data_IF_394505737626
#
_entry.id   IF_394505737626
#
_cell.length_a   1.000
_cell.length_b   1.000
_cell.length_c   1.000
_cell.angle_alpha   90.00
_cell.angle_beta   90.00
_cell.angle_gamma   90.00
#
_symmetry.space_group_name_H-M   'P 1'
#
loop_
_entity.id
_entity.type
_entity.pdbx_description
1 polymer ?
#
# COMPACT_ATOMS: atom_id res chain seq x y z
N UNK A 1 23.66 -77.15 -106.63
CA UNK A 1 22.40 -78.52 -106.53
C UNK A 1 21.79 -78.82 -105.97
N UNK A 2 20.39 -78.95 -105.92
CA UNK A 2 19.64 -79.74 -105.15
C UNK A 2 19.70 -79.61 -103.71
N UNK A 3 18.43 -78.74 -102.62
CA UNK A 3 17.96 -79.64 -101.47
C UNK A 3 16.98 -80.49 -101.82
N UNK A 4 16.96 -81.61 -101.28
CA UNK A 4 15.90 -81.62 -100.17
C UNK A 4 15.43 -82.56 -99.30
N UNK A 5 14.56 -82.27 -98.18
CA UNK A 5 13.77 -82.85 -97.28
C UNK A 5 14.11 -83.66 -95.83
N UNK A 6 13.53 -83.04 -94.85
CA UNK A 6 12.31 -83.68 -94.15
C UNK A 6 12.79 -85.05 -92.70
N UNK A 7 12.35 -84.54 -91.66
CA UNK A 7 12.00 -85.45 -90.51
C UNK A 7 12.60 -86.11 -90.08
N UNK A 8 13.23 -86.24 -88.70
CA UNK A 8 12.61 -87.14 -87.58
C UNK A 8 12.59 -86.18 -86.24
N UNK A 9 11.47 -85.84 -85.48
CA UNK A 9 11.39 -87.15 -84.18
C UNK A 9 11.48 -86.15 -82.93
N UNK A 10 11.24 -86.12 -81.91
CA UNK A 10 10.80 -86.38 -80.51
C UNK A 10 11.51 -86.13 -79.86
N UNK A 11 12.60 -85.06 -79.06
CA UNK A 11 12.98 -85.53 -77.83
C UNK A 11 12.04 -84.52 -76.73
N UNK A 12 11.10 -84.74 -76.25
CA UNK A 12 10.90 -85.28 -75.02
C UNK A 12 11.26 -83.42 -74.24
N UNK A 13 10.22 -82.49 -73.92
CA UNK A 13 10.35 -81.66 -73.34
C UNK A 13 10.37 -82.29 -71.10
N UNK A 14 11.68 -82.16 -70.71
CA UNK A 14 11.42 -82.49 -69.50
C UNK A 14 10.74 -81.32 -68.84
N UNK A 15 9.58 -81.67 -67.69
CA UNK A 15 9.10 -80.67 -67.02
C UNK A 15 9.75 -80.11 -65.99
N UNK A 16 10.02 -78.55 -65.81
CA UNK A 16 10.69 -78.13 -65.02
C UNK A 16 10.32 -78.63 -63.01
N UNK A 17 11.03 -78.94 -62.23
CA UNK A 17 10.98 -79.56 -61.24
C UNK A 17 10.58 -78.18 -60.33
N UNK A 18 8.71 -78.17 -60.15
CA UNK A 18 8.56 -76.74 -59.06
C UNK A 18 9.07 -76.83 -58.14
N UNK A 19 9.63 -75.88 -57.48
CA UNK A 19 9.96 -74.82 -56.71
C UNK A 19 8.57 -74.72 -55.68
N UNK A 20 8.25 -75.49 -54.41
CA UNK A 20 7.34 -75.08 -53.33
C UNK A 20 6.75 -73.25 -53.02
N UNK A 21 6.17 -73.08 -53.96
CA UNK A 21 5.75 -71.73 -54.03
C UNK A 21 5.05 -71.69 -52.42
N UNK A 22 5.67 -70.37 -51.94
CA UNK A 22 5.40 -70.39 -50.38
C UNK A 22 3.92 -70.13 -50.35
N UNK A 23 2.98 -71.12 -49.71
CA UNK A 23 1.46 -71.00 -49.92
C UNK A 23 1.19 -70.29 -48.38
N UNK A 24 0.94 -68.97 -48.91
CA UNK A 24 0.48 -67.94 -47.89
C UNK A 24 -0.51 -67.03 -48.63
N UNK A 25 -1.59 -67.46 -48.74
CA UNK A 25 -2.16 -67.23 -49.36
C UNK A 25 -3.15 -65.68 -49.33
N UNK A 26 -2.30 -65.40 -47.94
CA UNK A 26 -2.42 -63.76 -47.51
C UNK A 26 -1.20 -62.54 -48.38
N UNK A 27 -1.28 -62.06 -49.60
CA UNK A 27 -1.00 -60.53 -49.96
C UNK A 27 -1.39 -59.88 -48.71
N UNK A 28 -0.53 -59.19 -47.97
CA UNK A 28 -0.83 -57.87 -46.85
C UNK A 28 -1.20 -56.96 -47.95
N UNK A 29 -2.29 -56.24 -47.36
CA UNK A 29 -2.68 -54.87 -47.73
C UNK A 29 -1.18 -53.64 -47.93
N UNK A 30 -0.95 -53.35 -49.31
CA UNK A 30 -0.44 -52.29 -48.70
C UNK A 30 -0.45 -51.23 -47.80
N UNK A 31 0.91 -51.13 -47.44
CA UNK A 31 1.00 -50.13 -45.89
C UNK A 31 0.79 -48.99 -46.40
N UNK A 32 -0.59 -48.39 -45.25
CA UNK A 32 -0.69 -47.04 -45.36
C UNK A 32 0.77 -46.09 -45.22
N UNK A 33 0.83 -45.39 -46.18
CA UNK A 33 1.85 -44.30 -46.85
C UNK A 33 0.72 -42.75 -46.11
N UNK A 34 1.82 -42.55 -45.08
CA UNK A 34 1.19 -40.76 -45.61
C UNK A 34 0.98 -40.23 -46.29
N UNK A 35 -0.36 -40.23 -47.14
CA UNK A 35 -0.56 -39.21 -48.66
C UNK A 35 0.07 -38.13 -48.24
N UNK A 36 0.58 -37.05 -48.67
CA UNK A 36 1.19 -35.89 -48.46
C UNK A 36 -0.36 -34.87 -48.31
N UNK A 37 0.04 -33.70 -47.01
CA UNK A 37 -0.96 -32.82 -46.69
C UNK A 37 -1.69 -32.38 -48.24
N UNK A 38 -3.17 -32.70 -47.50
CA UNK A 38 -3.96 -32.07 -48.64
C UNK A 38 -3.37 -30.31 -49.05
N UNK A 39 -3.97 -30.11 -50.42
CA UNK A 39 -3.56 -28.49 -50.63
C UNK A 39 -4.00 -27.73 -49.37
N UNK A 40 -3.75 -26.72 -49.08
CA UNK A 40 -4.01 -25.88 -48.05
C UNK A 40 -4.24 -24.53 -48.63
N UNK A 41 -4.89 -23.85 -48.40
CA UNK A 41 -5.45 -22.52 -49.08
C UNK A 41 -4.14 -21.56 -49.29
N UNK A 42 -3.62 -21.64 -50.88
CA UNK A 42 -2.82 -20.58 -51.06
C UNK A 42 -2.51 -18.88 -50.72
N UNK A 43 -3.40 -18.86 -49.93
CA UNK A 43 -3.66 -17.52 -48.92
C UNK A 43 -2.97 -17.28 -47.90
N UNK A 44 -2.93 -18.54 -46.99
CA UNK A 44 -2.82 -19.07 -45.62
C UNK A 44 -1.02 -19.00 -45.88
N UNK A 45 -0.54 -17.62 -45.12
CA UNK A 45 0.89 -17.63 -44.64
C UNK A 45 1.42 -18.73 -43.82
N UNK A 46 0.35 -18.78 -42.56
CA UNK A 46 0.63 -19.38 -41.71
C UNK A 46 0.66 -21.12 -41.81
N UNK A 47 0.10 -21.73 -43.05
CA UNK A 47 -0.13 -23.06 -43.31
C UNK A 47 1.53 -22.89 -44.46
N UNK A 48 1.11 -22.27 -44.86
CA UNK A 48 2.61 -21.73 -45.97
C UNK A 48 4.18 -22.29 -45.27
N UNK A 49 4.17 -21.46 -44.36
CA UNK A 49 5.51 -21.42 -43.46
C UNK A 49 5.57 -22.95 -42.58
N UNK A 50 4.64 -23.23 -42.40
CA UNK A 50 4.45 -24.83 -41.38
C UNK A 50 4.86 -26.12 -42.30
N UNK A 51 4.95 -25.47 -44.08
CA UNK A 51 5.26 -26.88 -45.10
C UNK A 51 6.49 -26.42 -45.47
N UNK A 52 6.85 -25.08 -45.26
CA UNK A 52 8.37 -25.01 -46.03
C UNK A 52 9.22 -25.18 -44.26
N UNK A 53 8.92 -25.03 -43.75
CA UNK A 53 9.57 -25.37 -42.19
C UNK A 53 9.26 -27.20 -42.08
N UNK A 54 8.84 -27.97 -42.41
CA UNK A 54 8.83 -29.32 -42.89
C UNK A 54 9.73 -30.18 -44.22
N UNK A 55 9.32 -29.04 -45.03
CA UNK A 55 9.66 -30.28 -46.61
C UNK A 55 11.37 -29.17 -46.93
N UNK A 56 11.70 -27.72 -46.47
CA UNK A 56 12.38 -26.79 -47.40
C UNK A 56 11.85 -26.50 -48.32
N UNK A 57 12.74 -26.22 -49.33
CA UNK A 57 11.92 -25.37 -50.58
C UNK A 57 11.66 -26.26 -51.26
N UNK A 58 11.95 -27.88 -50.98
CA UNK A 58 10.79 -28.92 -52.14
C UNK A 58 9.08 -28.83 -51.44
N UNK A 59 8.72 -27.60 -50.52
CA UNK A 59 7.48 -27.00 -50.60
C UNK A 59 7.08 -26.38 -51.70
N UNK A 60 8.25 -25.78 -52.29
CA UNK A 60 7.31 -25.21 -53.24
C UNK A 60 7.10 -24.03 -53.10
N UNK A 61 6.99 -23.46 -51.86
CA UNK A 61 6.79 -21.85 -50.98
C UNK A 61 8.29 -20.91 -51.11
N UNK A 62 7.83 -19.76 -51.80
CA UNK A 62 8.81 -19.25 -51.70
C UNK A 62 9.42 -18.55 -50.56
N UNK A 63 10.47 -18.65 -49.86
CA UNK A 63 11.20 -18.08 -49.19
C UNK A 63 10.77 -16.49 -48.53
N UNK A 64 10.80 -15.71 -49.91
CA UNK A 64 10.57 -14.09 -49.35
C UNK A 64 8.90 -14.04 -48.71
N UNK A 65 8.05 -14.93 -49.26
CA UNK A 65 7.07 -14.56 -48.86
C UNK A 65 6.56 -14.57 -47.66
N UNK A 66 7.05 -15.55 -46.83
CA UNK A 66 7.35 -15.95 -45.56
C UNK A 66 7.56 -14.61 -44.60
N UNK A 67 8.16 -13.57 -44.93
CA UNK A 67 8.56 -12.54 -44.08
C UNK A 67 7.62 -11.63 -44.21
N UNK A 68 6.60 -10.72 -43.23
CA UNK A 68 5.68 -9.68 -42.84
C UNK A 68 6.21 -8.84 -44.06
N UNK A 69 4.94 -8.09 -44.67
CA UNK A 69 4.81 -7.66 -45.65
C UNK A 69 5.24 -6.30 -45.26
N UNK A 70 5.81 -5.44 -46.03
CA UNK A 70 6.33 -3.72 -45.13
C UNK A 70 5.07 -3.28 -44.42
N UNK A 71 3.77 -3.29 -44.62
CA UNK A 71 2.57 -2.75 -43.65
C UNK A 71 2.39 -3.72 -42.49
N UNK A 72 2.59 -4.64 -42.18
CA UNK A 72 2.53 -5.55 -41.41
C UNK A 72 3.71 -5.37 -40.62
N UNK A 73 5.03 -5.28 -40.97
CA UNK A 73 6.09 -4.70 -40.44
C UNK A 73 6.26 -2.96 -39.51
N UNK A 74 5.58 -2.04 -40.37
CA UNK A 74 5.33 -0.86 -39.50
C UNK A 74 4.44 -1.21 -38.24
N UNK A 75 3.79 -1.76 -39.08
CA UNK A 75 2.52 -2.51 -37.74
C UNK A 75 2.44 -2.46 -36.44
N UNK A 76 3.72 -3.89 -36.86
CA UNK A 76 4.36 -4.46 -35.50
C UNK A 76 5.96 -3.59 -34.81
N UNK A 77 6.34 -2.65 -35.65
CA UNK A 77 7.18 -1.76 -35.04
C UNK A 77 6.77 -0.52 -34.46
N UNK A 78 5.56 -0.53 -34.67
CA UNK A 78 4.33 0.66 -33.75
C UNK A 78 4.47 -0.05 -32.49
N UNK A 79 3.76 -1.30 -32.57
CA UNK A 79 3.25 -2.09 -31.21
C UNK A 79 4.24 -1.80 -30.37
N UNK A 80 5.27 -2.58 -31.25
CA UNK A 80 6.53 -2.76 -30.27
C UNK A 80 7.53 -1.39 -29.38
N UNK A 81 7.15 -0.21 -30.39
CA UNK A 81 7.37 1.06 -29.94
C UNK A 81 6.76 1.30 -28.75
N UNK A 82 5.00 1.66 -28.79
CA UNK A 82 4.09 1.93 -27.64
C UNK A 82 4.25 0.81 -26.52
N UNK A 83 4.29 -0.50 -26.92
CA UNK A 83 4.08 -1.20 -25.58
C UNK A 83 5.85 -2.02 -24.86
N UNK A 84 7.35 -1.84 -25.49
CA UNK A 84 8.41 -1.68 -25.41
C UNK A 84 8.78 -0.50 -25.44
N UNK A 85 8.95 0.36 -24.60
CA UNK A 85 9.71 1.57 -24.88
C UNK A 85 11.40 1.27 -24.64
N UNK A 86 11.96 1.84 -25.18
CA UNK A 86 13.68 1.67 -24.96
C UNK A 86 14.30 1.86 -23.48
N UNK A 87 15.28 1.05 -23.09
CA UNK A 87 15.76 0.90 -22.08
C UNK A 87 16.44 2.38 -21.26
N UNK A 88 16.44 3.28 -22.19
CA UNK A 88 17.13 4.71 -22.01
C UNK A 88 15.67 5.16 -21.12
N UNK A 89 14.64 5.01 -21.81
CA UNK A 89 12.99 5.85 -20.83
C UNK A 89 13.01 5.41 -19.96
N UNK A 90 12.92 3.80 -19.85
CA UNK A 90 12.74 3.25 -18.40
C UNK A 90 13.80 3.24 -17.65
N UNK A 91 15.09 3.38 -17.75
CA UNK A 91 15.76 4.13 -16.76
C UNK A 91 15.50 5.36 -16.35
N UNK A 92 15.37 6.39 -17.25
CA UNK A 92 15.21 7.79 -16.82
C UNK A 92 13.69 7.99 -15.60
N UNK A 93 12.54 6.83 -16.39
CA UNK A 93 11.25 6.85 -15.22
C UNK A 93 11.96 6.12 -13.84
N UNK A 94 13.14 5.21 -13.98
CA UNK A 94 13.16 4.89 -12.68
C UNK A 94 14.53 5.39 -11.87
N UNK A 95 15.01 6.15 -12.38
CA UNK A 95 15.87 7.21 -11.77
C UNK A 95 15.01 8.72 -10.99
N UNK A 96 13.81 8.86 -12.19
CA UNK A 96 12.76 10.13 -11.63
C UNK A 96 12.17 9.50 -10.28
N UNK A 97 11.25 8.27 -10.07
CA UNK A 97 11.11 7.49 -9.04
C UNK A 97 11.92 7.82 -8.01
N UNK A 98 13.41 7.30 -7.79
CA UNK A 98 13.61 6.77 -7.09
C UNK A 98 14.44 8.03 -6.76
N UNK A 99 14.32 9.65 -7.34
CA UNK A 99 15.08 10.42 -6.71
C UNK A 99 13.49 11.31 -5.65
N UNK A 100 12.09 10.78 -6.33
CA UNK A 100 10.87 11.27 -5.68
C UNK A 100 10.25 10.51 -4.33
N UNK A 101 11.08 9.51 -4.14
CA UNK A 101 11.20 8.62 -3.24
C UNK A 101 12.02 9.14 -1.87
N UNK A 102 13.51 9.36 -2.36
CA UNK A 102 14.24 9.99 -1.67
C UNK A 102 14.17 11.16 -1.11
N UNK A 103 13.22 12.25 -1.79
CA UNK A 103 12.38 13.34 -1.43
C UNK A 103 11.90 12.88 -0.13
N UNK A 104 10.77 12.15 -0.66
CA UNK A 104 10.00 11.95 0.66
C UNK A 104 10.29 11.08 1.63
N UNK A 105 11.42 10.51 1.60
CA UNK A 105 11.97 9.98 2.94
C UNK A 105 12.47 10.83 3.42
N UNK A 106 13.37 11.83 3.21
CA UNK A 106 14.16 13.05 3.76
C UNK A 106 13.08 13.90 4.38
N UNK A 107 11.70 14.44 3.80
CA UNK A 107 11.19 15.48 4.36
C UNK A 107 10.40 14.31 5.26
N UNK A 108 9.97 13.42 5.70
CA UNK A 108 9.25 12.52 6.78
C UNK A 108 10.58 12.41 7.60
N UNK A 109 12.09 11.97 7.50
CA UNK A 109 13.29 12.61 8.84
C UNK A 109 12.83 13.66 9.01
N UNK A 110 12.60 14.83 8.42
CA UNK A 110 13.41 15.83 8.58
C UNK A 110 11.84 16.28 9.57
N UNK A 111 10.74 15.89 9.42
CA UNK A 111 9.55 16.29 10.27
C UNK A 111 9.35 15.60 11.49
N UNK A 112 10.08 13.57 11.13
CA UNK A 112 10.29 12.85 12.47
C UNK A 112 11.41 13.57 13.48
N UNK A 113 12.49 14.27 12.60
CA UNK A 113 13.24 15.12 13.81
C UNK A 113 13.18 16.14 14.17
N UNK A 114 12.41 16.95 13.83
CA UNK A 114 11.43 18.39 14.52
C UNK A 114 10.64 17.88 15.24
N UNK A 115 9.70 17.00 15.14
CA UNK A 115 8.68 16.23 16.22
C UNK A 115 9.33 16.32 17.60
N UNK A 116 10.93 14.93 17.45
CA UNK A 116 11.09 14.55 18.38
C UNK A 116 11.89 15.72 19.25
N UNK A 117 12.74 16.69 18.60
CA UNK A 117 13.38 17.87 19.25
C UNK A 117 12.65 18.59 19.94
N UNK A 118 11.05 18.80 19.40
CA UNK A 118 10.23 19.77 20.13
C UNK A 118 9.48 18.34 21.18
N UNK A 119 9.54 17.22 21.29
CA UNK A 119 8.95 16.66 22.23
C UNK A 119 9.59 15.96 23.63
N UNK A 120 10.40 17.02 24.30
CA UNK A 120 10.94 16.39 25.71
C UNK A 120 10.43 18.32 26.15
N UNK A 121 10.33 19.28 25.58
CA UNK A 121 9.58 20.24 25.50
C UNK A 121 8.22 20.05 26.26
N UNK A 122 7.37 19.71 25.09
CA UNK A 122 6.03 18.78 25.46
C UNK A 122 5.43 17.93 26.28
N UNK A 123 6.76 17.52 26.93
CA UNK A 123 6.71 16.13 27.61
C UNK A 123 6.99 16.56 29.25
N UNK A 124 7.77 17.98 29.78
CA UNK A 124 8.28 18.45 30.66
C UNK A 124 7.12 19.61 30.29
N UNK A 125 6.18 20.15 29.93
CA UNK A 125 5.10 21.21 30.22
C UNK A 125 4.03 19.93 30.62
N UNK A 126 3.57 19.31 30.08
CA UNK A 126 2.17 17.86 30.14
C UNK A 126 2.76 17.40 31.97
N UNK A 127 4.51 17.03 32.50
CA UNK A 127 4.56 16.76 33.72
C UNK A 127 4.06 17.67 34.89
N UNK A 128 4.56 19.35 34.01
CA UNK A 128 4.09 20.09 34.87
C UNK A 128 2.69 20.46 35.08
N UNK A 129 1.36 20.59 34.22
CA UNK A 129 -0.05 20.33 33.98
C UNK A 129 -0.50 19.37 34.57
N UNK A 130 0.32 18.24 34.79
CA UNK A 130 -0.22 17.06 35.66
C UNK A 130 0.06 17.46 37.30
N UNK A 131 1.56 17.48 37.18
CA UNK A 131 1.29 18.39 39.00
C UNK A 131 0.49 19.29 39.55
N UNK A 132 -0.06 20.74 38.67
CA UNK A 132 -0.56 21.35 39.09
C UNK A 132 -2.14 20.77 39.11
N UNK A 133 -2.75 20.22 38.41
CA UNK A 133 -3.76 19.77 38.76
C UNK A 133 -4.09 18.75 40.03
N UNK A 134 -2.95 17.72 39.96
CA UNK A 134 -2.71 17.29 41.49
C UNK A 134 -2.75 18.02 42.85
N UNK A 135 -2.03 19.31 42.61
CA UNK A 135 -1.93 20.08 43.67
C UNK A 135 -3.55 20.89 43.83
N UNK A 136 -4.20 21.02 43.23
CA UNK A 136 -5.45 21.41 42.57
C UNK A 136 -6.36 20.68 43.29
N UNK A 137 -6.14 19.84 42.78
CA UNK A 137 -7.57 17.84 43.59
C UNK A 137 -6.80 18.07 45.11
N UNK A 138 -5.39 18.07 45.44
CA UNK A 138 -5.12 18.12 47.07
C UNK A 138 -5.58 19.16 47.25
N UNK A 139 -5.62 20.56 47.07
CA UNK A 139 -6.04 22.05 47.60
C UNK A 139 -7.46 21.78 47.42
N UNK A 140 -8.88 20.97 46.74
CA UNK A 140 -9.64 21.00 46.74
C UNK A 140 -10.23 20.00 47.56
N UNK A 141 -9.45 18.87 47.34
CA UNK A 141 -9.94 17.77 49.03
C UNK A 141 -9.38 18.42 50.41
N UNK A 142 -8.60 19.51 50.56
CA UNK A 142 -8.19 19.81 51.61
C UNK A 142 -9.19 20.91 51.97
N UNK A 143 -9.42 21.36 51.13
CA UNK A 143 -10.80 22.59 51.06
C UNK A 143 -12.02 21.75 51.76
N UNK A 144 -13.01 20.90 51.37
CA UNK A 144 -13.82 20.22 51.49
C UNK A 144 -13.49 19.44 53.18
N UNK A 145 -12.59 18.86 53.34
CA UNK A 145 -11.97 18.67 54.58
C UNK A 145 -12.19 18.99 55.46
N UNK A 146 -11.85 20.51 54.86
CA UNK A 146 -12.25 21.76 56.50
C UNK A 146 -13.61 22.02 56.49
N UNK A 147 -14.35 22.54 55.34
CA UNK A 147 -15.92 22.65 55.24
C UNK A 147 -16.59 21.46 56.06
N UNK A 148 -15.80 20.30 55.71
CA UNK A 148 -16.88 19.21 56.66
C UNK A 148 -16.30 18.99 57.79
N UNK A 149 -15.24 19.58 58.55
CA UNK A 149 -14.95 19.74 59.60
C UNK A 149 -15.46 21.15 60.61
N UNK A 150 -15.68 21.97 59.76
CA UNK A 150 -16.33 23.27 60.22
C UNK A 150 -18.34 22.71 60.24
N UNK A 151 -18.73 22.10 59.47
CA UNK A 151 -20.15 21.60 59.15
C UNK A 151 -20.33 20.34 60.65
N UNK A 152 -18.85 20.10 61.28
CA UNK A 152 -19.44 18.92 62.61
C UNK A 152 -19.78 17.34 61.43
N UNK A 153 -19.25 17.41 60.33
CA UNK A 153 -19.56 16.20 59.11
C UNK A 153 -18.12 15.34 58.85
N UNK A 154 -17.21 15.77 59.65
CA UNK A 154 -15.82 15.60 59.58
C UNK A 154 -15.22 14.11 60.32
N UNK A 155 -16.33 13.72 61.16
CA UNK A 155 -16.03 12.56 61.82
C UNK A 155 -16.94 11.44 62.61
N UNK A 156 -17.15 11.34 63.82
CA UNK A 156 -18.21 9.99 64.34
C UNK A 156 -19.63 11.85 64.60
N UNK A 157 -20.63 10.82 64.65
CA UNK A 157 -21.81 11.87 64.22
C UNK A 157 -21.95 12.26 65.84
N UNK A 158 -22.17 13.56 65.88
CA UNK A 158 -22.37 13.81 67.11
C UNK A 158 -24.29 14.35 67.26
N UNK A 159 -24.75 14.01 68.58
CA UNK A 159 -26.04 14.40 68.80
C UNK A 159 -26.61 15.63 68.35
N UNK A 160 -28.02 15.95 67.05
CA UNK A 160 -27.91 16.80 66.30
C UNK A 160 -27.20 17.22 64.93
N UNK A 161 -26.04 17.05 64.75
CA UNK A 161 -25.40 16.87 63.78
C UNK A 161 -26.17 15.78 62.56
N UNK A 162 -26.54 16.22 61.18
CA UNK A 162 -26.88 15.36 60.45
C UNK A 162 -26.57 14.42 59.85
N UNK A 163 -26.38 12.85 58.90
CA UNK A 163 -25.54 12.53 58.25
C UNK A 163 -25.18 12.60 57.02
N UNK A 164 -23.71 12.59 57.04
CA UNK A 164 -22.88 13.43 56.05
C UNK A 164 -23.50 13.12 54.40
N UNK A 165 -24.20 11.94 54.08
CA UNK A 165 -25.15 12.05 52.98
C UNK A 165 -26.40 12.27 53.07
N UNK A 166 -27.02 12.92 53.92
CA UNK A 166 -28.31 13.48 53.95
C UNK A 166 -28.32 14.57 53.18
N UNK A 167 -29.74 15.39 52.67
CA UNK A 167 -29.95 16.22 51.77
C UNK A 167 -29.52 17.77 52.49
N UNK A 168 -29.71 18.01 54.17
CA UNK A 168 -29.56 18.63 55.27
C UNK A 168 -27.98 19.05 55.29
N UNK A 169 -26.82 18.33 55.58
CA UNK A 169 -25.32 17.55 55.05
C UNK A 169 -25.27 18.79 53.78
N UNK A 170 -25.77 18.14 52.62
CA UNK A 170 -25.24 19.12 51.38
C UNK A 170 -25.76 20.52 51.47
N UNK A 171 -26.81 21.33 52.01
CA UNK A 171 -27.62 22.33 51.76
C UNK A 171 -26.55 23.31 52.82
N UNK A 172 -26.06 22.58 54.00
CA UNK A 172 -25.35 23.19 54.88
C UNK A 172 -24.05 23.53 54.67
N UNK A 173 -23.56 22.49 53.69
CA UNK A 173 -21.94 22.62 53.55
C UNK A 173 -22.28 23.85 51.79
N UNK A 174 -23.17 23.82 51.25
CA UNK A 174 -23.26 24.90 49.87
C UNK A 174 -23.41 26.22 51.06
N UNK A 175 -24.17 26.10 51.86
CA UNK A 175 -24.60 27.73 52.98
C UNK A 175 -22.68 28.25 53.05
N UNK A 176 -22.11 27.49 53.78
CA UNK A 176 -20.66 27.52 53.97
C UNK A 176 -19.64 28.16 52.50
N UNK A 177 -19.94 27.47 51.46
CA UNK A 177 -19.31 27.78 50.33
C UNK A 177 -19.87 28.75 50.02
N UNK A 178 -20.69 29.33 49.75
CA UNK A 178 -21.26 30.82 49.50
C UNK A 178 -20.73 31.40 50.47
N UNK A 179 -21.17 31.74 51.94
CA UNK A 179 -20.28 32.48 52.85
C UNK A 179 -18.84 32.56 52.33
N UNK A 180 -18.34 31.56 52.74
CA UNK A 180 -16.58 31.39 52.06
C UNK A 180 -16.37 32.48 50.21
N UNK A 181 -16.88 31.87 49.60
CA UNK A 181 -17.00 32.86 48.35
C UNK A 181 -17.67 34.32 48.55
N UNK A 182 -18.02 34.80 49.43
CA UNK A 182 -18.58 36.29 50.11
C UNK A 182 -17.69 36.74 50.13
N UNK A 183 -17.09 36.36 51.59
CA UNK A 183 -15.88 36.96 51.92
C UNK A 183 -14.74 36.78 51.44
N UNK A 184 -14.31 35.98 50.39
CA UNK A 184 -13.16 36.20 49.08
C UNK A 184 -13.47 37.25 48.61
N UNK A 185 -14.67 37.95 47.61
CA UNK A 185 -15.10 38.46 46.64
C UNK A 185 -14.94 39.70 47.54
N UNK A 186 -15.38 40.06 48.91
CA UNK A 186 -14.82 41.10 50.07
C UNK A 186 -13.49 41.08 50.46
N UNK A 187 -12.99 40.60 50.42
CA UNK A 187 -11.27 40.92 50.55
C UNK A 187 -10.37 40.98 48.96
N UNK A 188 -10.65 40.36 48.30
CA UNK A 188 -10.06 40.81 46.81
C UNK A 188 -10.87 41.98 46.82
N UNK A 189 -11.92 42.85 46.59
CA UNK A 189 -12.09 44.07 46.36
C UNK A 189 -11.53 44.85 47.49
N UNK A 190 -11.33 44.91 48.69
CA UNK A 190 -10.87 45.33 49.83
C UNK A 190 -9.20 45.49 49.06
N UNK A 191 -8.23 44.41 48.85
CA UNK A 191 -6.84 44.46 48.59
C UNK A 191 -6.94 45.34 47.21
N UNK A 192 -7.74 44.88 46.21
CA UNK A 192 -8.18 45.82 45.05
C UNK A 192 -8.20 47.46 44.81
N UNK A 193 -9.01 48.01 46.13
CA UNK A 193 -8.97 49.48 46.40
C UNK A 193 -7.68 49.97 47.26
N UNK A 194 -7.10 49.24 48.43
CA UNK A 194 -6.68 49.36 48.80
C UNK A 194 -4.37 49.54 48.10
N UNK A 195 -4.60 48.70 46.76
CA UNK A 195 -3.88 48.42 45.98
C UNK A 195 -4.01 49.89 44.89
N UNK A 196 -5.36 50.15 44.85
CA UNK A 196 -5.68 51.02 43.92
C UNK A 196 -4.95 52.60 44.94
N UNK A 197 -5.16 52.49 46.10
CA UNK A 197 -4.92 53.88 46.78
C UNK A 197 -3.35 53.95 47.43
N UNK A 198 -2.62 52.67 46.92
CA UNK A 198 -1.13 52.31 47.19
C UNK A 198 -0.47 53.06 46.27
N UNK A 199 -0.88 52.97 44.75
CA UNK A 199 -0.85 53.40 43.80
C UNK A 199 -1.35 54.82 43.27
N UNK A 200 -2.37 55.28 43.59
CA UNK A 200 -2.50 56.50 43.78
C UNK A 200 -1.66 57.63 44.33
N UNK A 201 -0.99 57.26 46.07
CA UNK A 201 -0.12 57.67 46.98
C UNK A 201 0.88 57.56 46.48
N UNK A 202 1.69 56.92 45.51
CA UNK A 202 2.60 56.62 45.04
C UNK A 202 2.81 57.18 43.83
N UNK A 203 1.76 57.54 43.01
CA UNK A 203 1.92 58.62 41.81
C UNK A 203 1.80 59.97 42.56
N UNK A 204 1.21 60.44 43.33
CA UNK A 204 1.18 61.43 44.51
C UNK A 204 2.27 61.87 45.12
N UNK A 205 3.16 61.25 45.75
CA UNK A 205 4.42 61.13 46.07
C UNK A 205 5.70 60.97 44.98
N UNK A 206 5.23 60.71 43.94
CA UNK A 206 6.37 60.99 42.24
C UNK A 206 6.08 62.27 41.97
N UNK A 207 4.91 62.64 41.83
CA UNK A 207 4.63 64.22 41.23
C UNK A 207 5.08 65.24 42.58
N UNK A 208 4.67 64.72 43.73
CA UNK A 208 5.76 65.51 44.76
C UNK A 208 7.57 65.70 44.42
N UNK A 209 8.03 64.98 44.38
CA UNK A 209 9.29 64.87 43.94
C UNK A 209 9.61 65.38 42.70
N UNK A 210 8.40 66.45 41.80
CA UNK A 210 9.28 66.84 40.00
C UNK A 210 9.58 68.67 41.06
N UNK A 211 10.81 68.95 41.03
CA UNK A 211 11.23 70.13 41.00
C UNK A 211 10.20 70.76 39.76
N UNK A 212 9.64 72.27 40.27
CA UNK A 212 9.03 73.16 39.67
C UNK A 212 9.95 73.42 38.09
N UNK A 213 9.61 73.78 37.09
CA UNK A 213 10.67 74.64 35.57
C UNK A 213 11.26 75.74 36.22
#
# INVERSE_FOLDING_TARGET
>A
MAAPLVRALRARFAPPVPLPVPARPFRAAPLRRRLGPAPADPEDLRAAARRFGRLGEASGVAAWRLWPSPEQLREAERDEREWDPPLRDVEAVLDRREREEARRREEREALVARSLAEMPARVAEWRRQRAQARERAQAEAARRQRLLAEAGLGGSPRAGTPGRGSARAQELLEELERRERREEKRRRRQEREEAARSALAAAEAAAAERPPP
#
